data_IF_288422430018
#
_entry.id   IF_288422430018
#
_cell.length_a   1.000
_cell.length_b   1.000
_cell.length_c   1.000
_cell.angle_alpha   90.00
_cell.angle_beta   90.00
_cell.angle_gamma   90.00
#
_symmetry.space_group_name_H-M   'P 1'
#
loop_
_entity.id
_entity.type
_entity.pdbx_description
1 polymer ?
#
# COMPACT_ATOMS: atom_id res chain seq x y z
N UNK A 1 -3.22 7.15 27.82
CA UNK A 1 -2.45 6.60 26.39
C UNK A 1 -2.59 6.85 25.13
N UNK A 2 -1.92 7.69 24.14
CA UNK A 2 -2.38 7.88 23.06
C UNK A 2 -1.85 6.25 22.38
N UNK A 3 -3.35 5.87 21.68
CA UNK A 3 -3.66 4.80 20.36
C UNK A 3 -2.66 4.88 19.45
N UNK A 4 -1.86 3.76 19.48
CA UNK A 4 -0.86 4.16 18.37
C UNK A 4 -1.31 2.85 17.36
N UNK A 5 -1.65 3.28 15.90
CA UNK A 5 -1.80 2.48 14.91
C UNK A 5 -0.45 1.80 14.63
N UNK A 6 -0.71 0.36 13.71
CA UNK A 6 0.32 -0.43 13.52
C UNK A 6 0.75 -0.38 12.55
N UNK A 7 0.09 1.14 11.80
CA UNK A 7 0.80 1.38 10.29
C UNK A 7 0.43 2.54 10.21
N UNK A 8 1.60 3.25 9.59
CA UNK A 8 1.03 5.52 9.45
C UNK A 8 0.10 5.78 8.41
N UNK A 9 0.06 4.65 7.28
CA UNK A 9 -0.98 4.64 6.19
C UNK A 9 -1.32 3.56 5.97
N UNK A 10 -2.63 3.30 5.43
CA UNK A 10 -3.29 2.14 4.71
C UNK A 10 -4.34 2.74 3.25
N UNK A 11 -3.39 2.37 2.02
CA UNK A 11 -4.17 3.23 0.71
C UNK A 11 -5.20 2.04 0.45
N UNK A 12 -6.42 2.79 0.19
CA UNK A 12 -7.63 1.47 -0.30
C UNK A 12 -7.78 1.52 -1.58
N UNK A 13 -7.93 0.60 -2.51
CA UNK A 13 -7.34 0.72 -3.94
C UNK A 13 -6.34 0.63 -4.17
N UNK A 14 -5.45 0.66 -3.27
CA UNK A 14 -4.10 0.85 -3.38
C UNK A 14 -2.94 -0.13 -4.03
N UNK A 15 -3.52 -1.24 -5.41
CA UNK A 15 -2.99 -1.46 -6.14
C UNK A 15 -3.48 -1.24 -7.52
N UNK A 16 -4.49 -0.19 -7.24
CA UNK A 16 -4.53 -0.02 -9.14
C UNK A 16 -3.54 1.36 -9.56
N UNK A 17 -3.60 1.73 -10.74
CA UNK A 17 -2.99 2.67 -11.48
C UNK A 17 -2.44 3.92 -10.31
N UNK A 18 -3.73 4.60 -9.47
CA UNK A 18 -3.04 5.83 -8.63
C UNK A 18 -2.72 5.17 -7.66
N UNK A 19 -3.30 4.33 -7.05
CA UNK A 19 -3.21 3.78 -5.44
C UNK A 19 -1.63 3.48 -5.01
N UNK A 20 -1.10 2.64 -6.28
CA UNK A 20 0.31 1.85 -6.01
C UNK A 20 1.27 3.07 -6.37
N UNK A 21 1.18 3.83 -7.05
CA UNK A 21 2.29 5.23 -7.27
C UNK A 21 2.33 5.94 -6.23
N UNK A 22 0.67 6.43 -5.70
CA UNK A 22 1.04 6.84 -4.23
C UNK A 22 1.14 5.94 -3.03
N UNK A 23 1.23 4.87 -2.76
CA UNK A 23 1.42 3.94 -1.94
C UNK A 23 3.55 3.90 -1.70
N UNK A 24 3.97 4.22 -3.21
CA UNK A 24 5.35 3.78 -3.16
C UNK A 24 6.36 5.08 -2.59
N UNK A 25 5.37 5.95 -2.96
CA UNK A 25 5.94 7.81 -3.09
C UNK A 25 6.05 7.44 -1.33
N UNK A 26 4.71 6.87 -0.62
CA UNK A 26 4.62 7.69 0.72
C UNK A 26 5.28 6.63 1.54
N UNK A 27 5.91 5.40 0.86
CA UNK A 27 6.65 4.01 1.49
C UNK A 27 8.40 4.73 1.54
N UNK A 28 8.81 5.82 0.28
CA UNK A 28 9.61 6.50 0.27
C UNK A 28 9.80 7.31 1.02
N UNK A 29 9.08 8.16 1.82
CA UNK A 29 8.87 8.62 2.78
C UNK A 29 9.40 8.67 4.41
N UNK A 30 10.07 6.53 4.21
CA UNK A 30 10.13 5.77 5.30
C UNK A 30 8.50 6.00 6.45
N UNK A 31 7.37 5.96 5.65
CA UNK A 31 6.42 5.48 6.22
C UNK A 31 5.97 4.02 6.23
N UNK A 32 5.21 3.68 7.45
CA UNK A 32 4.95 2.18 7.08
C UNK A 32 4.06 2.25 6.45
N UNK A 33 3.23 1.91 5.52
CA UNK A 33 2.58 2.04 4.66
C UNK A 33 1.79 0.38 3.75
N UNK A 34 0.60 0.76 3.94
CA UNK A 34 -0.24 -0.51 3.46
C UNK A 34 -0.97 -0.73 2.34
N UNK A 35 -0.74 -0.94 1.39
CA UNK A 35 -1.91 -1.60 0.03
C UNK A 35 -3.10 -2.43 0.36
N UNK A 36 -3.97 -1.72 0.71
CA UNK A 36 -5.17 -2.69 0.52
C UNK A 36 -6.31 -2.92 -0.82
N UNK A 37 -6.34 -3.96 -1.32
CA UNK A 37 -6.97 -3.88 -2.45
C UNK A 37 -7.60 -5.25 -2.23
N UNK A 38 -9.09 -4.92 -2.74
CA UNK A 38 -10.27 -6.21 -2.78
C UNK A 38 -9.60 -7.77 -3.58
N UNK A 39 -9.15 -6.87 -4.66
CA UNK A 39 -8.29 -7.94 -5.86
C UNK A 39 -7.29 -8.66 -5.88
N UNK A 40 -6.65 -10.04 -4.77
CA UNK A 40 -6.16 -10.75 -4.52
C UNK A 40 -5.25 -11.10 -5.78
N UNK A 41 -5.48 -11.20 -7.01
CA UNK A 41 -4.31 -11.76 -8.01
C UNK A 41 -3.62 -10.28 -8.22
N UNK A 42 -4.24 -8.75 -8.36
CA UNK A 42 -3.55 -7.78 -7.79
C UNK A 42 -2.29 -7.43 -6.87
N UNK A 43 -3.13 -7.88 -5.83
CA UNK A 43 -2.20 -7.95 -4.81
C UNK A 43 -0.77 -8.71 -4.97
N UNK A 44 -1.11 -10.29 -5.50
CA UNK A 44 -0.13 -11.42 -5.39
C UNK A 44 0.93 -10.55 -6.37
N UNK A 45 0.67 -9.70 -7.41
CA UNK A 45 1.36 -9.59 -8.66
C UNK A 45 1.92 -8.14 -7.62
N UNK A 46 1.56 -7.18 -6.77
CA UNK A 46 2.24 -5.86 -6.16
C UNK A 46 3.31 -6.83 -5.02
N UNK A 47 2.99 -7.80 -4.61
CA UNK A 47 3.74 -8.33 -3.80
C UNK A 47 4.99 -9.35 -4.08
N UNK A 48 4.42 -9.49 -5.77
CA UNK A 48 6.34 -10.05 -6.51
C UNK A 48 6.80 -9.26 -6.79
N UNK A 49 6.97 -8.16 -6.25
CA UNK A 49 8.02 -6.94 -6.54
C UNK A 49 7.24 -6.33 -8.68
N UNK A 50 6.09 -6.99 -9.05
CA UNK A 50 5.87 -6.36 -10.19
C UNK A 50 4.53 -5.55 -10.11
N UNK A 51 4.76 -4.33 -11.29
CA UNK A 51 3.70 -3.76 -11.63
C UNK A 51 2.54 -4.33 -11.92
N UNK A 52 1.26 -3.77 -11.53
CA UNK A 52 -0.03 -4.66 -11.89
C UNK A 52 -0.50 -4.11 -13.77
#
# INVERSE_FOLDING_TARGET
MAVKFENDVVVVGGCGHVGLPLAIVLASKSLKVVSFDTNTQVVATVNSGKMP
#
